data_IF_833296684147
#
_entry.id   IF_833296684147
#
_cell.length_a   1.000
_cell.length_b   1.000
_cell.length_c   1.000
_cell.angle_alpha   90.00
_cell.angle_beta   90.00
_cell.angle_gamma   90.00
#
_symmetry.space_group_name_H-M   'P 1'
#
loop_
_entity.id
_entity.type
_entity.pdbx_description
1 polymer ?
#
# COMPACT_ATOMS: atom_id res chain seq x y z
N UNK A 1 11.28 -3.32 0.91
CA UNK A 1 9.87 -2.95 0.55
C UNK A 1 10.18 -3.22 -1.36
N UNK A 2 9.35 -3.97 -2.02
CA UNK A 2 9.54 -3.77 -3.24
C UNK A 2 8.73 -2.69 -3.97
N UNK A 3 9.25 -1.98 -4.98
CA UNK A 3 8.82 -1.44 -5.91
C UNK A 3 8.90 -1.80 -6.89
N UNK A 4 7.62 -0.96 -8.04
CA UNK A 4 7.67 -0.94 -9.18
C UNK A 4 8.10 -0.89 -9.98
N UNK A 5 8.90 -1.41 -11.35
CA UNK A 5 9.46 -0.89 -12.46
C UNK A 5 8.30 -0.31 -13.43
N UNK A 6 8.71 0.50 -14.01
CA UNK A 6 8.05 1.13 -15.52
C UNK A 6 7.38 0.10 -16.22
N UNK A 7 6.03 0.07 -16.82
CA UNK A 7 5.18 -0.61 -17.60
C UNK A 7 5.64 -0.26 -19.18
N UNK A 8 6.33 -0.82 -19.71
CA UNK A 8 7.05 -0.14 -21.16
C UNK A 8 5.74 -0.87 -22.39
N UNK A 9 4.91 -1.31 -22.15
CA UNK A 9 4.04 -2.03 -23.22
C UNK A 9 4.53 -3.45 -23.53
N UNK A 10 5.32 -4.09 -22.59
CA UNK A 10 5.53 -5.64 -22.61
C UNK A 10 4.27 -6.01 -22.05
N UNK A 11 4.14 -7.46 -23.15
CA UNK A 11 3.07 -8.38 -22.58
C UNK A 11 2.89 -8.97 -22.10
N UNK A 12 2.20 -9.07 -20.73
CA UNK A 12 1.82 -9.39 -19.41
C UNK A 12 1.18 -10.76 -19.77
N UNK A 13 1.81 -11.86 -19.34
CA UNK A 13 1.01 -12.96 -18.94
C UNK A 13 0.64 -13.68 -18.19
N UNK A 14 -0.57 -14.50 -17.85
CA UNK A 14 -1.19 -14.68 -16.80
C UNK A 14 -1.85 -13.68 -16.02
N UNK A 15 -2.37 -13.83 -14.58
CA UNK A 15 -3.25 -13.26 -13.57
C UNK A 15 -2.56 -12.19 -13.07
N UNK A 16 -3.06 -10.96 -13.07
CA UNK A 16 -2.42 -9.42 -12.26
C UNK A 16 -3.58 -8.80 -12.04
N UNK A 17 -3.41 -8.28 -10.99
CA UNK A 17 -4.16 -7.26 -10.30
C UNK A 17 -3.96 -6.10 -10.57
N UNK A 18 -4.84 -5.36 -11.19
CA UNK A 18 -4.42 -3.78 -11.06
C UNK A 18 -4.87 -3.03 -10.05
N UNK A 19 -4.13 -1.87 -9.25
CA UNK A 19 -4.75 -0.99 -8.14
C UNK A 19 -4.94 0.33 -8.62
N UNK A 20 -5.25 1.46 -7.73
CA UNK A 20 -4.92 2.66 -8.18
C UNK A 20 -3.51 2.97 -7.49
N UNK A 21 -2.59 3.67 -8.51
CA UNK A 21 -1.67 4.66 -7.73
C UNK A 21 -1.93 5.48 -6.72
N UNK A 22 -1.77 5.39 -5.61
CA UNK A 22 -2.29 6.72 -5.16
C UNK A 22 -0.70 7.51 -4.95
N UNK A 23 -1.37 8.48 -5.10
CA UNK A 23 0.42 9.92 -4.82
C UNK A 23 0.36 10.18 -3.41
N UNK A 24 0.99 9.43 -2.85
CA UNK A 24 0.97 9.50 -1.35
C UNK A 24 2.50 9.27 -0.97
N UNK A 25 2.30 8.80 0.73
CA UNK A 25 4.06 9.03 0.74
C UNK A 25 4.41 7.18 1.94
N UNK A 26 4.80 6.36 1.19
CA UNK A 26 4.87 4.90 1.76
C UNK A 26 5.40 5.18 3.41
N UNK A 27 4.10 3.64 3.59
CA UNK A 27 4.10 3.64 5.24
C UNK A 27 4.18 2.31 6.16
N UNK A 28 4.96 1.86 6.84
CA UNK A 28 4.48 0.71 6.89
C UNK A 28 4.20 0.54 8.22
N UNK A 29 2.51 -0.35 8.60
CA UNK A 29 2.23 -0.35 10.17
C UNK A 29 2.83 -1.41 10.69
N UNK A 30 3.58 -1.35 11.75
CA UNK A 30 3.75 -2.73 12.52
C UNK A 30 3.39 -3.13 13.72
N UNK A 31 2.48 -4.07 14.04
CA UNK A 31 2.20 -3.91 15.68
C UNK A 31 3.17 -5.25 15.43
N UNK A 32 3.99 -5.42 16.50
CA UNK A 32 4.92 -6.69 17.09
C UNK A 32 4.00 -7.74 17.59
N UNK A 33 5.16 -8.54 18.37
CA UNK A 33 4.48 -9.59 19.02
C UNK A 33 4.24 -9.21 20.32
N UNK A 34 4.20 -8.16 20.65
CA UNK A 34 3.97 -7.83 22.19
C UNK A 34 2.78 -6.56 22.29
N UNK A 35 2.56 -6.23 20.99
CA UNK A 35 1.17 -5.46 20.79
C UNK A 35 1.72 -4.24 20.36
N UNK A 36 3.35 -3.63 20.50
CA UNK A 36 3.90 -2.25 19.95
C UNK A 36 3.66 -1.95 18.94
N UNK A 37 3.22 -0.13 18.41
CA UNK A 37 3.05 -0.21 17.47
C UNK A 37 4.02 0.57 17.22
N UNK A 38 4.59 0.40 15.74
CA UNK A 38 5.77 1.27 15.27
C UNK A 38 4.98 1.46 13.57
N UNK A 39 5.30 2.96 13.14
CA UNK A 39 4.78 3.55 12.00
C UNK A 39 6.30 4.18 11.08
N UNK A 40 7.04 3.32 10.21
CA UNK A 40 7.91 3.77 9.67
C UNK A 40 7.68 3.85 7.95
N UNK A 41 8.22 5.40 7.64
CA UNK A 41 8.47 5.51 6.22
C UNK A 41 9.37 5.10 5.23
N UNK A 42 9.46 5.05 3.99
CA UNK A 42 10.60 4.60 3.11
C UNK A 42 11.84 4.68 3.01
N UNK A 43 11.61 6.34 3.21
CA UNK A 43 13.57 6.35 3.09
C UNK A 43 14.51 6.21 4.57
N UNK A 44 15.03 5.14 4.32
CA UNK A 44 16.25 5.10 5.61
C UNK A 44 16.93 6.28 5.75
N UNK A 45 17.28 7.31 5.20
CA UNK A 45 17.90 8.38 5.17
C UNK A 45 17.47 9.46 5.58
N UNK A 46 16.41 9.62 5.61
CA UNK A 46 15.18 10.57 6.26
C UNK A 46 14.17 10.46 7.74
N UNK A 47 15.31 9.41 8.65
CA UNK A 47 14.87 9.13 9.77
C UNK A 47 13.41 8.47 9.65
N UNK A 48 13.16 7.24 9.23
CA UNK A 48 11.48 7.00 8.61
C UNK A 48 11.16 6.32 9.63
N UNK A 49 11.44 6.59 11.16
CA UNK A 49 10.86 6.25 12.31
C UNK A 49 9.56 7.52 12.51
N UNK A 50 8.29 6.91 12.03
CA UNK A 50 7.53 8.26 12.41
C UNK A 50 6.39 8.06 12.95
N UNK A 51 6.73 6.52 14.44
CA UNK A 51 5.47 6.85 15.41
C UNK A 51 5.64 7.98 16.24
N UNK A 52 6.16 8.66 16.57
CA UNK A 52 6.04 9.40 17.52
C UNK A 52 5.57 10.75 17.19
N UNK A 53 5.40 11.04 15.91
CA UNK A 53 4.90 12.23 15.02
C UNK A 53 3.44 11.71 14.80
N UNK A 54 3.10 10.50 14.44
CA UNK A 54 1.97 9.62 13.98
C UNK A 54 1.66 9.31 15.02
N UNK A 55 1.87 9.39 16.58
CA UNK A 55 1.55 8.41 17.61
C UNK A 55 -0.18 8.34 17.65
N UNK A 56 -1.10 9.54 16.81
CA UNK A 56 -2.33 9.64 17.18
C UNK A 56 -2.72 8.88 16.22
N UNK A 57 -2.23 7.80 15.11
CA UNK A 57 -2.92 6.70 14.25
C UNK A 57 -2.69 5.44 15.36
N UNK A 58 -2.08 5.29 16.33
CA UNK A 58 -1.57 3.68 17.01
C UNK A 58 -3.01 3.46 17.54
N UNK A 59 -3.85 4.23 18.33
CA UNK A 59 -5.36 3.70 18.35
C UNK A 59 -6.12 2.90 17.33
N UNK A 60 -6.04 3.70 16.71
CA UNK A 60 -7.09 3.39 15.14
C UNK A 60 -6.33 1.54 14.35
N UNK A 61 -5.09 1.43 15.12
CA UNK A 61 -4.71 -0.05 14.64
C UNK A 61 -4.75 -1.33 15.59
N UNK A 62 -5.64 -0.99 17.09
CA UNK A 62 -6.08 -2.11 17.63
C UNK A 62 -6.38 -3.40 17.24
N UNK A 63 -7.29 -3.07 16.65
CA UNK A 63 -8.24 -4.57 16.02
C UNK A 63 -6.78 -5.05 15.32
N UNK A 64 -6.02 -4.83 14.85
CA UNK A 64 -4.65 -5.62 14.36
C UNK A 64 -4.66 -6.87 15.44
N UNK A 65 -4.09 -8.33 14.19
CA UNK A 65 -3.33 -8.98 15.41
C UNK A 65 -2.15 -8.57 15.72
N UNK A 66 -1.63 -8.94 16.79
CA UNK A 66 -0.22 -8.92 17.16
C UNK A 66 0.76 -9.54 16.12
N UNK A 67 2.24 -9.20 16.01
CA UNK A 67 3.00 -9.81 14.78
C UNK A 67 2.39 -9.64 13.11
N UNK A 68 1.86 -7.97 13.02
CA UNK A 68 1.55 -7.66 11.79
C UNK A 68 2.42 -6.82 11.56
N UNK A 69 2.82 -7.02 10.19
CA UNK A 69 3.08 -6.12 9.04
C UNK A 69 2.43 -5.62 7.70
N UNK A 70 1.83 -4.45 8.00
CA UNK A 70 1.25 -3.72 6.63
C UNK A 70 1.83 -3.26 5.74
N UNK A 71 1.72 -2.95 4.64
CA UNK A 71 2.47 -2.30 3.45
C UNK A 71 1.59 -1.47 3.02
N UNK A 72 1.47 -0.12 2.99
CA UNK A 72 0.73 1.13 3.10
C UNK A 72 1.17 2.37 2.41
N UNK A 73 0.05 3.54 1.96
CA UNK A 73 0.20 4.51 1.19
C UNK A 73 -0.19 5.60 2.19
N UNK A 74 0.50 6.51 2.76
CA UNK A 74 -0.40 7.43 3.61
C UNK A 74 -1.15 8.88 3.15
N UNK A 75 -1.78 8.79 2.96
CA UNK A 75 -2.58 10.17 2.18
C UNK A 75 -3.23 11.12 3.17
N UNK A 76 -3.80 12.61 2.49
CA UNK A 76 -4.69 13.18 3.45
C UNK A 76 -5.71 13.49 2.62
N UNK A 77 -6.83 14.05 3.48
CA UNK A 77 -8.03 14.58 3.00
C UNK A 77 -8.47 15.29 2.30
N UNK A 78 -7.05 16.13 2.16
CA UNK A 78 -7.30 17.54 1.77
C UNK A 78 -6.27 17.27 0.03
N UNK A 79 -5.62 15.80 0.24
CA UNK A 79 -4.45 15.69 -0.91
C UNK A 79 -3.16 15.51 -0.23
N UNK A 80 -2.05 15.33 -1.75
CA UNK A 80 -0.92 15.15 -1.14
C UNK A 80 -0.13 16.42 -0.99
N UNK A 81 -0.39 17.52 -0.94
CA UNK A 81 0.11 18.74 -0.53
C UNK A 81 0.27 19.16 1.52
N UNK A 82 -0.56 18.49 1.67
CA UNK A 82 -1.54 18.36 2.89
C UNK A 82 -0.69 17.22 3.83
N UNK A 83 -0.37 16.20 3.00
CA UNK A 83 0.60 15.39 3.82
C UNK A 83 1.39 15.63 5.18
N UNK A 84 2.50 16.71 4.69
CA UNK A 84 3.28 16.74 5.60
C UNK A 84 2.36 17.60 7.15
N UNK A 85 1.08 18.02 6.72
CA UNK A 85 0.74 18.66 8.06
C UNK A 85 0.00 17.44 9.27
N UNK A 86 0.12 16.37 8.50
CA UNK A 86 -0.13 15.24 9.53
C UNK A 86 0.97 15.10 10.58
N UNK A 87 1.84 15.41 10.33
CA UNK A 87 3.02 15.47 11.07
C UNK A 87 3.26 16.59 12.18
N UNK A 88 2.67 17.23 12.36
CA UNK A 88 2.15 18.75 13.02
C UNK A 88 1.23 18.60 14.15
N UNK A 89 1.35 19.41 15.28
CA UNK A 89 0.22 19.21 16.36
C UNK A 89 -0.73 19.59 15.64
N UNK A 90 -0.93 21.25 14.86
CA UNK A 90 -2.24 21.44 14.08
C UNK A 90 -1.98 21.02 12.56
N UNK A 91 -2.72 19.39 13.05
CA UNK A 91 -3.03 19.00 11.68
C UNK A 91 -4.33 19.62 10.37
N UNK A 92 -4.24 20.05 9.50
CA UNK A 92 -4.51 20.47 8.66
C UNK A 92 -5.88 19.81 7.36
N UNK A 93 -5.57 18.32 7.95
CA UNK A 93 -6.37 17.23 7.15
C UNK A 93 -6.24 16.24 8.27
N UNK A 94 -7.24 15.08 7.70
CA UNK A 94 -7.37 13.64 7.79
C UNK A 94 -6.55 12.85 7.13
N UNK A 95 -6.14 11.87 8.22
CA UNK A 95 -5.14 10.84 7.90
C UNK A 95 -6.11 9.70 6.73
N UNK A 96 -5.31 9.02 5.55
CA UNK A 96 -6.22 8.37 4.98
C UNK A 96 -5.02 7.26 4.66
N UNK A 97 -4.93 6.20 5.06
CA UNK A 97 -3.98 5.11 5.31
C UNK A 97 -4.56 4.06 3.86
N UNK A 98 -3.70 3.84 2.42
CA UNK A 98 -4.28 3.16 2.10
C UNK A 98 -3.38 1.55 1.79
N UNK A 99 -4.11 0.61 2.92
CA UNK A 99 -3.13 -0.70 2.64
C UNK A 99 -3.53 -1.63 1.12
N UNK A 100 -2.44 -1.62 0.78
CA UNK A 100 -1.93 -2.78 -0.48
C UNK A 100 -1.46 -4.11 -0.07
N UNK A 101 -1.02 -3.98 0.76
CA UNK A 101 0.02 -5.81 1.43
C UNK A 101 0.41 -5.95 3.02
N UNK A 102 0.29 -7.47 2.93
CA UNK A 102 0.63 -7.86 4.35
C UNK A 102 1.64 -9.01 3.87
N UNK A 103 2.57 -8.22 4.80
CA UNK A 103 4.18 -9.07 5.01
C UNK A 103 4.06 -9.92 6.09
N UNK A 104 3.58 -9.94 7.46
CA UNK A 104 3.44 -10.14 8.84
C UNK A 104 1.91 -10.94 8.99
N UNK A 105 2.30 -11.72 9.41
CA UNK A 105 0.53 -12.18 9.98
C UNK A 105 0.33 -12.72 11.25
N UNK A 106 -0.08 -12.55 12.31
CA UNK A 106 0.43 -13.33 13.71
C UNK A 106 1.51 -13.70 14.38
N UNK A 107 3.15 -13.01 13.60
CA UNK A 107 4.27 -13.16 13.78
C UNK A 107 4.89 -14.33 12.58
N UNK A 108 4.46 -14.63 11.81
CA UNK A 108 4.39 -15.17 10.68
C UNK A 108 4.95 -14.71 9.37
N UNK A 109 5.89 -14.30 8.63
CA UNK A 109 6.18 -13.95 7.88
C UNK A 109 5.76 -14.51 6.30
N UNK A 110 4.42 -13.69 5.69
CA UNK A 110 3.64 -14.58 4.83
C UNK A 110 4.21 -13.89 3.16
N UNK A 111 5.28 -13.23 2.99
CA UNK A 111 5.75 -13.05 1.65
C UNK A 111 6.31 -13.58 1.09
N UNK A 112 6.12 -14.82 1.61
CA UNK A 112 6.71 -16.24 0.56
C UNK A 112 5.06 -16.76 0.24
N UNK A 113 3.74 -16.23 -0.15
CA UNK A 113 2.88 -16.67 0.18
C UNK A 113 2.27 -15.72 -1.29
N UNK A 114 1.92 -16.62 -2.33
CA UNK A 114 1.32 -15.90 -3.54
C UNK A 114 0.13 -14.33 -2.83
N UNK A 115 0.34 -12.84 -3.86
CA UNK A 115 0.06 -11.87 -3.38
C UNK A 115 -1.40 -12.49 -3.19
N UNK A 116 -2.28 -12.61 -3.95
CA UNK A 116 -3.83 -13.45 -4.08
C UNK A 116 -3.99 -14.06 -2.82
N UNK A 117 -3.05 -14.75 -2.05
CA UNK A 117 -3.02 -15.36 -0.81
C UNK A 117 -3.00 -14.31 0.14
N UNK A 118 -2.17 -13.27 0.23
CA UNK A 118 -2.11 -12.44 1.26
C UNK A 118 -3.19 -10.96 0.94
N UNK A 119 -3.40 -10.99 -0.44
CA UNK A 119 -5.10 -10.07 -0.05
C UNK A 119 -5.77 -10.65 0.28
N UNK A 120 -6.59 -11.81 -0.02
CA UNK A 120 -7.14 -12.77 1.17
C UNK A 120 -7.18 -12.44 2.34
N UNK A 121 -6.02 -12.98 3.07
CA UNK A 121 -5.43 -12.51 4.73
C UNK A 121 -6.11 -11.00 5.07
N UNK A 122 -5.65 -9.36 4.06
CA UNK A 122 -5.80 -8.87 4.07
C UNK A 122 -7.12 -8.67 4.05
N UNK A 123 -8.10 -8.91 3.09
CA UNK A 123 -9.78 -8.94 3.15
C UNK A 123 -10.28 -9.73 4.06
N UNK A 124 -9.46 -10.77 5.28
CA UNK A 124 -10.45 -10.76 6.72
C UNK A 124 -10.15 -9.94 7.47
N UNK A 125 -9.56 -9.66 7.60
CA UNK A 125 -8.77 -8.36 8.59
C UNK A 125 -9.75 -7.12 9.23
N UNK A 126 -10.59 -7.32 8.35
CA UNK A 126 -11.97 -6.04 8.01
C UNK A 126 -11.26 -4.81 8.59
N UNK A 127 -10.31 -4.30 8.01
CA UNK A 127 -9.89 -3.14 7.97
C UNK A 127 -10.40 -1.73 8.40
N UNK A 128 -10.63 -1.07 9.48
CA UNK A 128 -11.49 0.27 9.72
C UNK A 128 -10.67 1.61 9.12
N UNK A 129 -11.36 2.45 9.26
CA UNK A 129 -10.71 3.74 9.09
C UNK A 129 -10.32 4.42 10.68
N UNK A 130 -8.77 5.33 9.77
CA UNK A 130 -8.49 5.65 9.00
C UNK A 130 -7.38 4.75 7.92
N UNK A 131 -7.46 3.30 8.65
CA UNK A 131 -6.93 2.62 7.28
C UNK A 131 -7.91 2.09 6.34
N UNK A 132 -7.68 2.00 5.13
CA UNK A 132 -8.39 1.08 3.84
C UNK A 132 -8.08 0.34 2.96
N UNK A 133 -8.57 -1.07 2.86
CA UNK A 133 -8.05 -1.77 1.86
C UNK A 133 -8.25 -0.78 0.53
N UNK A 134 -6.95 -0.75 -0.18
CA UNK A 134 -6.82 -0.49 -1.28
C UNK A 134 -7.89 -1.54 -2.52
N UNK A 135 -8.89 -0.64 -3.05
CA UNK A 135 -9.80 -1.48 -4.23
C UNK A 135 -8.46 -2.23 -5.53
N UNK A 136 -8.48 -3.09 -5.86
CA UNK A 136 -7.97 -4.04 -6.84
C UNK A 136 -9.08 -4.67 -8.15
N UNK A 137 -8.64 -4.79 -9.07
CA UNK A 137 -8.84 -5.91 -10.15
C UNK A 137 -8.12 -6.59 -10.42
N UNK A 138 -9.00 -8.06 -10.87
CA UNK A 138 -8.16 -8.69 -11.58
C UNK A 138 -8.21 -8.93 -13.13
N UNK A 139 -7.51 -9.19 -13.60
CA UNK A 139 -6.93 -9.09 -15.52
C UNK A 139 -6.43 -10.54 -15.67
N UNK A 140 -6.66 -11.50 -16.56
CA UNK A 140 -6.06 -12.21 -17.36
C UNK A 140 -5.47 -11.55 -18.73
N UNK A 141 -4.14 -11.64 -18.61
CA UNK A 141 -2.95 -11.26 -19.73
C UNK A 141 -3.57 -10.10 -20.02
N UNK A 142 -3.54 -8.77 -19.03
CA UNK A 142 -3.94 -7.72 -19.25
C UNK A 142 -2.99 -6.95 -20.36
N UNK A 143 -3.62 -5.74 -20.91
CA UNK A 143 -3.05 -5.28 -21.93
C UNK A 143 -3.80 -3.39 -21.55
N UNK A 144 -2.89 -2.74 -21.83
CA UNK A 144 -2.82 -0.66 -21.59
C UNK A 144 -4.59 -0.88 -22.68
N UNK A 145 -4.73 -1.44 -23.59
CA UNK A 145 -5.60 -1.12 -24.74
C UNK A 145 -7.24 -1.34 -24.03
N UNK A 146 -7.21 -1.98 -22.59
CA UNK A 146 -8.46 -2.05 -22.59
C UNK A 146 -8.95 -0.65 -21.45
N UNK A 147 -9.74 -0.12 -22.16
CA UNK A 147 -10.56 0.87 -21.91
C UNK A 147 -10.95 1.02 -19.96
N UNK A 148 -11.52 -0.56 -19.85
CA UNK A 148 -11.81 -0.83 -18.32
C UNK A 148 -10.72 -0.99 -17.44
N UNK A 149 -9.26 -0.41 -17.79
CA UNK A 149 -8.39 -0.27 -16.76
C UNK A 149 -7.96 1.02 -16.33
N UNK A 150 -8.57 1.92 -17.19
CA UNK A 150 -7.98 3.70 -17.09
C UNK A 150 -9.29 4.57 -16.27
N UNK A 151 -10.50 3.59 -16.52
CA UNK A 151 -11.74 4.43 -16.46
C UNK A 151 -12.25 4.71 -15.00
N UNK A 152 -11.96 4.02 -13.93
CA UNK A 152 -12.69 4.00 -12.66
C UNK A 152 -11.94 4.78 -11.27
N UNK A 153 -12.91 5.38 -11.54
CA UNK A 153 -12.56 6.48 -9.79
C UNK A 153 -12.58 5.46 -9.08
N UNK A 154 -12.16 5.60 -7.81
CA UNK A 154 -11.96 4.76 -6.73
C UNK A 154 -13.46 5.28 -5.68
N UNK A 155 -14.72 4.71 -6.45
CA UNK A 155 -16.12 5.08 -6.34
C UNK A 155 -16.56 5.25 -4.63
N UNK A 156 -15.83 4.72 -3.55
CA UNK A 156 -16.17 4.68 -2.46
C UNK A 156 -15.44 6.04 -1.24
N UNK A 157 -14.28 6.24 -2.60
CA UNK A 157 -13.37 7.49 -1.72
C UNK A 157 -13.58 8.76 -2.83
N UNK A 158 -14.38 9.67 -2.79
CA UNK A 158 -15.04 10.72 -3.70
C UNK A 158 -13.90 12.09 -3.46
N UNK A 159 -12.96 12.12 -4.68
CA UNK A 159 -11.76 13.29 -4.33
C UNK A 159 -10.83 12.77 -3.97
N UNK A 160 -10.56 11.38 -4.10
CA UNK A 160 -9.09 11.10 -4.39
C UNK A 160 -8.09 11.24 -5.44
N UNK A 161 -7.16 11.84 -5.76
CA UNK A 161 -6.63 11.88 -7.09
C UNK A 161 -5.62 10.71 -6.81
N UNK A 162 -5.72 9.52 -8.35
CA UNK A 162 -4.25 8.81 -8.13
C UNK A 162 -3.58 9.10 -9.53
N UNK A 163 -2.59 9.29 -9.36
CA UNK A 163 -1.35 9.26 -10.29
C UNK A 163 -1.28 8.42 -11.77
N UNK A 164 -2.04 7.27 -11.37
CA UNK A 164 -1.76 6.46 -12.25
C UNK A 164 -2.33 4.86 -11.81
N UNK A 165 -1.71 3.93 -12.61
CA UNK A 165 -2.34 2.21 -11.76
C UNK A 165 -1.42 1.57 -11.36
N UNK A 166 -0.91 0.44 -10.69
CA UNK A 166 -0.15 -0.12 -10.63
C UNK A 166 -0.75 -1.98 -10.52
N UNK A 167 0.54 -2.42 -11.67
CA UNK A 167 -0.01 -3.94 -12.36
C UNK A 167 0.81 -4.81 -11.53
N UNK A 168 -0.06 -5.91 -10.53
CA UNK A 168 1.42 -6.73 -9.56
C UNK A 168 0.61 -8.05 -10.14
N UNK A 169 1.63 -8.84 -10.42
CA UNK A 169 1.28 -10.57 -11.10
C UNK A 169 0.33 -11.07 -9.79
N UNK A 170 -0.54 -11.79 -9.88
CA UNK A 170 -1.29 -12.23 -8.77
C UNK A 170 -0.22 -13.56 -8.41
N UNK A 171 0.42 -14.33 -8.56
CA UNK A 171 1.61 -15.17 -8.11
C UNK A 171 2.85 -15.08 -7.48
N UNK A 172 2.63 -13.68 -7.85
CA UNK A 172 3.96 -13.04 -6.96
C UNK A 172 4.19 -12.79 -5.76
N UNK A 173 5.30 -13.46 -5.03
CA UNK A 173 6.04 -13.49 -3.58
C UNK A 173 6.47 -12.07 -3.50
N UNK A 174 6.50 -11.72 -2.34
CA UNK A 174 7.23 -10.85 -2.14
C UNK A 174 8.30 -10.93 -1.31
N UNK A 175 9.82 -9.98 -1.73
CA UNK A 175 10.82 -10.27 -1.53
C UNK A 175 11.85 -9.06 -0.51
N UNK A 176 11.99 -9.32 0.35
CA UNK A 176 12.37 -8.30 1.54
C UNK A 176 14.01 -8.09 0.87
N UNK A 177 14.72 -6.72 0.77
CA UNK A 177 15.56 -6.32 0.71
C UNK A 177 16.40 -5.85 1.98
N UNK A 178 17.93 -6.46 2.11
CA UNK A 178 18.57 -6.28 3.64
C UNK A 178 18.81 -4.65 3.22
N UNK A 179 19.20 -3.98 2.66
CA UNK A 179 19.73 -2.42 2.13
C UNK A 179 18.90 -1.62 1.56
N UNK A 180 17.72 -1.95 1.12
CA UNK A 180 16.73 -0.91 0.74
C UNK A 180 15.74 -1.35 -0.30
N UNK A 181 14.50 -0.56 -0.86
CA UNK A 181 13.67 -1.29 -1.75
C UNK A 181 14.41 -1.95 -3.09
N UNK A 182 13.80 -3.36 -3.27
CA UNK A 182 13.79 -3.93 -4.35
C UNK A 182 13.06 -3.55 -5.65
N UNK A 183 13.77 -3.41 -6.95
CA UNK A 183 12.40 -3.86 -7.88
C UNK A 183 12.47 -4.34 -7.81
N UNK A 184 11.27 -4.83 -8.61
CA UNK A 184 10.91 -6.34 -9.58
C UNK A 184 9.72 -5.99 -11.04
N UNK A 185 10.53 -7.27 -11.32
CA UNK A 185 9.31 -7.38 -12.72
C UNK A 185 8.00 -7.70 -12.33
N UNK A 186 7.74 -8.32 -11.29
CA UNK A 186 6.12 -8.78 -10.85
C UNK A 186 4.89 -7.51 -10.62
N UNK A 187 5.72 -6.21 -10.54
CA UNK A 187 4.88 -5.11 -10.33
C UNK A 187 5.45 -4.10 -11.44
N UNK A 188 4.64 -3.18 -12.17
CA UNK A 188 4.38 -2.65 -13.15
C UNK A 188 3.86 -1.04 -12.75
N UNK A 189 4.21 0.23 -13.31
CA UNK A 189 3.77 1.44 -12.69
C UNK A 189 2.88 1.64 -13.65
N UNK A 190 2.01 2.34 -14.83
CA UNK A 190 1.62 3.21 -15.35
C UNK A 190 1.53 4.52 -14.65
N UNK A 191 2.11 5.66 -15.06
CA UNK A 191 1.91 6.98 -14.65
C UNK A 191 1.08 7.72 -15.87
N UNK A 192 0.03 8.49 -15.65
CA UNK A 192 -1.18 9.27 -16.19
C UNK A 192 -0.16 10.42 -17.19
N UNK A 193 0.63 11.01 -16.06
CA UNK A 193 1.48 12.24 -16.51
C UNK A 193 2.99 12.33 -16.13
#
# INVERSE_FOLDING_TARGET
LLQPIPYFGERLKGKWIVEPKIDGWRLQVIKDNKGDVFLYGRRLEKNPNWTEKLSFLIPATAFLPNGTLLDCELYSSRGRRFIPSLFSKNRKAEPLIFVFDILFFNGEFIGTRKLSERKAILFQLKIQPPLYCLPYREFQNPTLSSPEMVERKISFLPGIDFEGIILKKSSSLYLIGKEGPLATENWRKIRWR
#
